data_IF_669922046941
#
_entry.id   IF_669922046941
#
_cell.length_a   1.000
_cell.length_b   1.000
_cell.length_c   1.000
_cell.angle_alpha   90.00
_cell.angle_beta   90.00
_cell.angle_gamma   90.00
#
_symmetry.space_group_name_H-M   'P 1'
#
loop_
_entity.id
_entity.type
_entity.pdbx_description
1 polymer ?
#
# COMPACT_ATOMS: atom_id res chain seq x y z
N UNK A 1 7.26 -21.83 -16.87
CA UNK A 1 7.69 -21.57 -15.49
C UNK A 1 7.25 -20.35 -15.39
N UNK A 2 6.12 -19.62 -15.19
CA UNK A 2 6.48 -17.96 -14.45
C UNK A 2 7.55 -17.92 -13.31
N UNK A 3 7.75 -17.07 -13.03
CA UNK A 3 8.97 -16.73 -12.18
C UNK A 3 8.04 -15.99 -11.16
N UNK A 4 7.11 -15.23 -11.46
CA UNK A 4 6.29 -14.43 -10.68
C UNK A 4 5.24 -14.46 -11.27
N UNK A 5 4.48 -14.15 -10.23
CA UNK A 5 3.00 -14.30 -9.79
C UNK A 5 2.36 -12.51 -9.91
N UNK A 6 1.51 -12.01 -10.83
CA UNK A 6 1.36 -11.05 -10.49
C UNK A 6 -0.33 -10.88 -10.48
N UNK A 7 -0.86 -10.09 -9.35
CA UNK A 7 -2.44 -9.74 -9.50
C UNK A 7 -3.01 -8.20 -9.57
N UNK A 8 -3.48 -7.61 -10.39
CA UNK A 8 -4.00 -6.53 -10.30
C UNK A 8 -5.34 -6.36 -10.22
N UNK A 9 -5.64 -5.30 -9.38
CA UNK A 9 -6.81 -5.02 -9.19
C UNK A 9 -6.71 -3.28 -9.12
N UNK A 10 -8.27 -3.03 -9.70
CA UNK A 10 -8.38 -1.61 -9.64
C UNK A 10 -9.62 -1.55 -8.63
N UNK A 11 -10.07 -0.39 -8.03
CA UNK A 11 -11.18 -0.26 -7.15
C UNK A 11 -11.28 1.29 -7.39
N UNK A 12 -12.61 1.51 -7.00
CA UNK A 12 -13.18 2.70 -6.78
C UNK A 12 -12.32 3.58 -5.40
N UNK A 13 -11.98 4.79 -5.14
CA UNK A 13 -11.16 5.34 -4.02
C UNK A 13 -12.04 5.69 -3.41
N UNK A 14 -13.34 4.60 -2.54
CA UNK A 14 -14.39 4.95 -1.60
C UNK A 14 -13.82 3.98 -0.79
N UNK A 15 -14.26 4.31 0.68
CA UNK A 15 -13.58 3.85 2.18
C UNK A 15 -13.87 2.02 1.94
N UNK A 16 -15.46 1.51 1.28
CA UNK A 16 -15.97 0.71 1.71
C UNK A 16 -15.10 -0.71 0.49
N UNK A 17 -13.92 0.07 -0.37
CA UNK A 17 -13.23 -0.88 -0.75
C UNK A 17 -12.00 -1.13 -0.14
N UNK A 18 -11.45 -0.50 0.77
CA UNK A 18 -10.01 -0.64 1.47
C UNK A 18 -10.15 -2.61 1.97
N UNK A 19 -11.60 -2.75 2.51
CA UNK A 19 -10.98 -4.35 2.54
C UNK A 19 -11.19 -5.21 1.32
N UNK A 20 -11.73 -4.69 0.60
CA UNK A 20 -11.52 -5.84 -0.85
C UNK A 20 -9.79 -5.99 -1.08
N UNK A 21 -9.60 -4.85 -0.78
CA UNK A 21 -8.00 -4.69 -1.25
C UNK A 21 -7.27 -5.44 -0.26
N UNK A 22 -7.33 -5.13 1.26
CA UNK A 22 -6.85 -6.29 2.12
C UNK A 22 -6.87 -7.66 2.16
N UNK A 23 -8.28 -7.65 1.92
CA UNK A 23 -8.62 -9.48 1.76
C UNK A 23 -7.35 -10.20 0.55
N UNK A 24 -7.90 -8.88 -1.07
CA UNK A 24 -7.22 -9.99 -1.90
C UNK A 24 -5.85 -10.20 -1.69
N UNK A 25 -5.13 -9.20 -1.30
CA UNK A 25 -3.63 -9.18 -0.99
C UNK A 25 -3.39 -10.16 0.54
N UNK A 26 -4.45 -10.49 0.94
CA UNK A 26 -3.89 -11.24 2.72
C UNK A 26 -3.80 -12.85 1.78
N UNK A 27 -5.17 -12.95 0.77
CA UNK A 27 -5.14 -14.29 0.22
C UNK A 27 -3.95 -14.41 -0.71
N UNK A 28 -3.62 -13.61 -0.92
CA UNK A 28 -2.51 -13.56 -2.44
C UNK A 28 -1.26 -14.19 -1.38
N UNK A 29 -0.64 -13.57 -0.11
CA UNK A 29 0.04 -13.94 1.00
C UNK A 29 -0.01 -15.29 1.57
N UNK A 30 -1.00 -15.46 1.86
CA UNK A 30 -1.77 -16.88 2.36
C UNK A 30 -1.40 -18.08 1.14
N UNK A 31 -1.62 -17.69 0.13
CA UNK A 31 -0.79 -19.04 -1.10
C UNK A 31 0.36 -18.43 -1.43
N UNK A 32 1.20 -17.48 -1.10
CA UNK A 32 2.29 -17.52 -1.02
C UNK A 32 3.16 -18.09 0.09
N UNK A 33 2.60 -18.25 1.02
CA UNK A 33 3.36 -18.80 2.65
C UNK A 33 4.12 -18.42 3.16
N UNK A 34 3.24 -17.59 3.61
CA UNK A 34 3.47 -16.30 4.65
C UNK A 34 3.03 -16.73 5.56
N UNK A 35 3.49 -17.17 6.93
CA UNK A 35 2.95 -16.92 8.11
C UNK A 35 1.73 -16.11 8.61
N UNK A 36 0.66 -16.47 9.42
CA UNK A 36 -0.30 -15.52 9.89
C UNK A 36 0.15 -14.16 10.40
N UNK A 37 1.37 -14.40 11.47
CA UNK A 37 1.67 -13.15 11.47
C UNK A 37 2.68 -12.12 10.79
N UNK A 38 2.80 -12.90 9.48
CA UNK A 38 3.05 -12.03 8.45
C UNK A 38 2.35 -11.34 7.63
N UNK A 39 1.02 -12.24 7.46
CA UNK A 39 -0.52 -11.69 7.02
C UNK A 39 -0.88 -10.40 7.80
N UNK A 40 -0.87 -10.91 8.93
CA UNK A 40 -1.54 -9.82 9.59
C UNK A 40 -0.60 -8.76 9.70
N UNK A 41 0.35 -8.25 9.20
CA UNK A 41 1.08 -7.47 9.45
C UNK A 41 1.10 -6.82 7.83
N UNK A 42 0.71 -7.41 6.90
CA UNK A 42 0.89 -7.49 5.87
C UNK A 42 -0.42 -6.46 5.68
N UNK A 43 -1.53 -6.71 6.21
CA UNK A 43 -3.62 -6.57 6.33
C UNK A 43 -3.05 -5.20 7.14
N UNK A 44 -1.96 -4.96 8.19
CA UNK A 44 -2.14 -3.31 8.57
C UNK A 44 -2.00 -2.27 7.61
N UNK A 45 -0.73 -2.86 7.18
CA UNK A 45 -0.22 -1.98 5.91
C UNK A 45 -0.99 -1.55 4.84
N UNK A 46 -1.51 -2.96 4.42
CA UNK A 46 -2.71 -2.07 3.06
C UNK A 46 -3.86 -1.69 3.55
N UNK A 47 -4.24 -1.44 4.98
CA UNK A 47 -5.20 -0.68 5.24
C UNK A 47 -4.98 0.07 5.20
N UNK A 48 -3.75 0.87 5.61
CA UNK A 48 -2.85 1.96 6.16
C UNK A 48 -2.95 2.79 4.32
N UNK A 49 -2.22 2.03 3.73
CA UNK A 49 -1.69 2.55 2.29
C UNK A 49 -3.02 2.93 1.77
N UNK A 50 -3.82 2.05 1.54
CA UNK A 50 -5.69 1.86 0.79
C UNK A 50 -6.12 3.50 1.70
N UNK A 51 -6.30 3.45 3.03
CA UNK A 51 -7.13 4.40 3.44
C UNK A 51 -6.28 5.82 3.06
N UNK A 52 -4.89 6.32 3.26
CA UNK A 52 -4.39 6.82 2.78
C UNK A 52 -4.52 7.10 0.93
N UNK A 53 -4.97 6.12 0.88
CA UNK A 53 -4.79 6.74 -1.12
C UNK A 53 -6.52 7.31 -0.76
N UNK A 54 -7.23 6.77 -0.43
CA UNK A 54 -9.16 7.53 -0.11
C UNK A 54 -9.14 8.83 0.50
N UNK A 55 -7.98 9.00 1.32
CA UNK A 55 -7.99 10.01 1.79
C UNK A 55 -7.59 11.57 0.86
N UNK A 56 -6.41 11.18 0.26
CA UNK A 56 -5.79 11.50 -0.91
C UNK A 56 -6.72 11.97 -2.52
N UNK A 57 -7.82 11.02 -2.41
CA UNK A 57 -8.71 11.20 -3.98
C UNK A 57 -9.98 12.16 -2.67
N UNK A 58 -10.23 12.15 -1.60
CA UNK A 58 -10.97 13.09 -0.97
C UNK A 58 -12.15 11.70 -0.69
N UNK A 59 -12.20 10.83 -1.04
CA UNK A 59 -13.26 9.56 -1.11
C UNK A 59 -14.32 9.71 -2.49
N UNK A 60 -13.15 10.20 -3.73
CA UNK A 60 -13.69 10.50 -4.65
C UNK A 60 -14.63 9.10 -5.69
N UNK A 61 -15.61 8.67 -6.17
CA UNK A 61 -16.26 7.45 -6.39
C UNK A 61 -15.60 7.43 -8.06
N UNK A 62 -14.94 8.42 -8.78
CA UNK A 62 -14.93 8.71 -10.06
C UNK A 62 -13.37 8.36 -10.33
N UNK A 63 -12.30 8.39 -9.12
CA UNK A 63 -11.33 8.32 -8.88
C UNK A 63 -10.93 6.97 -8.43
N UNK A 64 -9.89 6.05 -9.27
CA UNK A 64 -9.65 4.52 -8.97
C UNK A 64 -8.22 4.64 -8.61
N UNK A 65 -8.33 3.65 -7.59
CA UNK A 65 -6.61 3.26 -6.61
C UNK A 65 -6.21 1.62 -7.43
N UNK A 66 -5.40 1.52 -8.11
CA UNK A 66 -4.46 0.68 -8.66
C UNK A 66 -3.83 -0.16 -7.64
N UNK A 67 -3.83 -1.54 -7.84
CA UNK A 67 -3.11 -2.43 -6.68
C UNK A 67 -2.42 -3.20 -7.76
N UNK A 68 -0.60 -3.49 -7.42
CA UNK A 68 -0.34 -4.74 -7.64
C UNK A 68 0.65 -5.13 -7.02
N UNK A 69 -0.11 -6.60 -6.87
CA UNK A 69 0.73 -7.56 -5.88
C UNK A 69 2.13 -8.59 -6.46
N UNK A 70 2.76 -8.79 -6.55
CA UNK A 70 3.75 -9.18 -7.21
C UNK A 70 4.27 -10.40 -6.19
N UNK A 71 4.45 -11.65 -6.56
CA UNK A 71 5.30 -12.28 -5.57
C UNK A 71 6.36 -12.83 -7.11
N UNK A 72 7.64 -13.00 -6.10
CA UNK A 72 8.99 -13.41 -6.93
C UNK A 72 9.42 -14.54 -6.33
N UNK A 73 9.34 -15.79 -7.03
CA UNK A 73 9.44 -17.01 -6.64
C UNK A 73 10.87 -17.31 -5.88
N UNK A 74 12.21 -16.32 -7.13
CA UNK A 74 13.21 -16.26 -6.63
C UNK A 74 13.74 -15.53 -5.46
N UNK A 75 13.31 -14.32 -5.43
CA UNK A 75 13.97 -13.55 -4.34
C UNK A 75 13.29 -13.73 -2.86
N UNK A 76 12.24 -14.51 -3.24
CA UNK A 76 10.37 -14.96 -2.42
C UNK A 76 9.85 -13.83 -1.47
N UNK A 77 10.04 -12.63 -2.19
CA UNK A 77 9.83 -11.62 -2.33
C UNK A 77 8.25 -11.29 -2.45
N UNK A 78 7.06 -10.40 -1.45
CA UNK A 78 6.06 -10.28 -1.92
C UNK A 78 5.66 -8.71 -2.23
N UNK A 79 6.11 -7.75 -3.20
CA UNK A 79 5.78 -6.73 -3.72
C UNK A 79 4.43 -5.78 -3.85
N UNK A 80 3.95 -5.15 -3.28
CA UNK A 80 2.79 -4.64 -3.20
C UNK A 80 2.78 -3.01 -3.86
N UNK A 81 2.08 -2.59 -5.06
CA UNK A 81 1.95 -1.25 -5.16
C UNK A 81 1.07 -0.71 -5.74
N UNK A 82 0.74 0.48 -4.46
CA UNK A 82 -0.73 1.08 -4.73
C UNK A 82 -0.35 2.34 -5.02
N UNK A 83 -0.77 2.73 -6.30
CA UNK A 83 -1.42 4.16 -6.67
C UNK A 83 -3.14 4.48 -6.30
N UNK A 84 -2.61 5.98 -6.62
CA UNK A 84 -3.92 7.02 -6.32
C UNK A 84 -3.47 8.24 -7.24
N UNK A 85 -4.79 8.02 -8.43
CA UNK A 85 -4.58 9.02 -8.87
C UNK A 85 -5.15 10.70 -8.50
N UNK A 86 -5.28 10.55 -6.96
CA UNK A 86 -5.32 11.91 -6.51
C UNK A 86 -4.33 13.35 -7.23
N UNK A 87 -4.55 14.24 -6.49
CA UNK A 87 -3.87 15.57 -7.17
C UNK A 87 -2.21 15.34 -6.38
N UNK A 88 -1.82 13.92 -5.39
CA UNK A 88 -0.12 14.26 -4.70
C UNK A 88 -0.69 14.84 -3.99
N UNK A 89 0.51 15.05 -3.20
CA UNK A 89 1.02 16.06 -2.44
C UNK A 89 3.00 16.41 -2.86
N UNK A 90 2.81 18.25 -2.24
CA UNK A 90 4.02 18.82 -2.71
C UNK A 90 4.43 18.46 -0.87
N UNK A 91 5.67 17.95 -1.45
CA UNK A 91 6.31 17.39 -0.24
C UNK A 91 6.86 19.01 0.34
N UNK A 92 7.51 19.58 -0.31
CA UNK A 92 8.47 20.85 0.04
C UNK A 92 7.11 22.08 0.51
N UNK A 93 6.30 21.98 0.79
CA UNK A 93 5.26 22.41 1.85
C UNK A 93 4.72 21.64 3.09
N UNK A 94 5.53 20.42 3.62
CA UNK A 94 5.45 19.98 4.64
C UNK A 94 6.35 20.62 5.17
N UNK A 95 6.04 21.94 5.85
CA UNK A 95 7.73 22.47 6.78
C UNK A 95 7.35 21.04 7.79
N UNK A 96 7.76 21.87 9.35
CA UNK A 96 7.74 21.58 10.36
C UNK A 96 6.81 20.09 10.76
N UNK A 97 7.23 19.23 10.89
CA UNK A 97 5.99 18.20 11.58
C UNK A 97 4.65 18.90 12.25
N UNK A 98 3.61 18.84 11.91
CA UNK A 98 2.41 19.18 12.50
C UNK A 98 1.90 17.95 13.08
N UNK A 99 2.09 17.68 14.60
CA UNK A 99 1.41 16.43 14.71
C UNK A 99 0.19 15.98 14.27
N UNK A 100 -1.06 17.19 14.08
CA UNK A 100 -2.42 16.94 13.72
C UNK A 100 -2.24 16.34 12.22
N UNK A 101 -0.76 16.73 11.23
CA UNK A 101 -0.51 15.95 10.29
C UNK A 101 -0.24 14.85 10.32
N UNK A 102 0.71 14.86 11.01
CA UNK A 102 1.02 13.53 11.54
C UNK A 102 0.36 11.85 11.45
N UNK A 103 -0.63 12.44 12.49
CA UNK A 103 -2.23 12.23 12.53
C UNK A 103 -3.15 11.35 11.35
N UNK A 104 -2.65 12.21 10.53
CA UNK A 104 -3.91 11.51 9.54
C UNK A 104 -3.43 11.37 8.14
N UNK A 105 -1.66 11.28 8.23
CA UNK A 105 -0.72 10.75 7.56
C UNK A 105 0.35 9.94 7.95
N UNK A 106 1.11 10.86 8.53
CA UNK A 106 3.21 10.31 8.19
C UNK A 106 2.68 9.59 9.76
N UNK A 107 1.79 9.01 10.68
CA UNK A 107 1.59 8.40 11.29
C UNK A 107 0.98 6.70 10.68
N UNK A 108 0.57 6.62 9.45
CA UNK A 108 0.01 5.54 8.61
C UNK A 108 1.37 4.77 7.95
N UNK A 109 2.21 6.16 7.61
CA UNK A 109 3.25 5.68 6.92
C UNK A 109 4.51 5.53 8.31
N UNK A 110 4.51 5.63 8.74
CA UNK A 110 5.36 4.76 10.26
C UNK A 110 4.78 3.53 10.54
N UNK A 111 3.47 3.17 10.55
CA UNK A 111 3.15 2.25 11.03
C UNK A 111 3.16 0.97 9.87
N UNK A 112 3.28 1.51 8.49
CA UNK A 112 3.26 0.72 7.20
C UNK A 112 5.11 0.40 7.46
N UNK A 113 6.02 1.47 7.18
CA UNK A 113 7.33 0.79 7.56
C UNK A 113 7.97 0.30 8.71
N UNK A 114 7.41 0.23 10.19
CA UNK A 114 7.19 -0.85 10.81
C UNK A 114 7.37 -2.17 10.62
N UNK A 115 6.01 -2.49 10.06
CA UNK A 115 5.70 -4.00 9.52
C UNK A 115 6.34 -4.23 8.24
N UNK A 116 6.70 -3.58 7.30
CA UNK A 116 7.60 -4.42 6.55
C UNK A 116 8.53 -4.17 6.13
N UNK A 117 9.48 -4.89 5.36
CA UNK A 117 10.46 -4.76 4.71
C UNK A 117 11.98 -3.63 4.66
N UNK A 118 10.93 -3.46 3.34
CA UNK A 118 11.01 -2.06 2.65
C UNK A 118 10.19 -1.34 2.47
N UNK A 119 10.16 -0.24 2.04
CA UNK A 119 8.27 0.67 1.70
C UNK A 119 9.43 2.03 0.70
N UNK A 120 8.97 2.16 -0.36
CA UNK A 120 8.95 3.70 -0.64
C UNK A 120 7.56 4.26 -1.25
N UNK A 121 7.68 5.78 -1.26
CA UNK A 121 6.78 6.74 -1.40
C UNK A 121 7.23 7.38 -2.65
N UNK A 122 6.51 7.62 -3.56
CA UNK A 122 6.61 8.07 -5.04
C UNK A 122 5.36 9.46 -5.08
N UNK A 123 5.75 10.49 -5.04
CA UNK A 123 4.33 11.41 -5.15
C UNK A 123 4.73 12.40 -5.80
N UNK A 124 3.92 13.73 -6.52
CA UNK A 124 4.13 14.10 -7.81
C UNK A 124 3.08 14.96 -7.71
N UNK A 125 3.14 16.44 -7.49
CA UNK A 125 2.30 16.98 -7.74
C UNK A 125 1.54 16.92 -8.72
N UNK A 126 -0.29 16.68 -8.78
CA UNK A 126 -0.72 16.78 -9.94
C UNK A 126 -0.70 15.70 -10.44
N UNK A 127 -0.14 14.43 -9.71
CA UNK A 127 0.37 12.83 -10.68
C UNK A 127 0.06 11.83 -9.86
N UNK A 128 -1.35 12.12 -8.07
CA UNK A 128 -1.13 11.23 -7.99
C UNK A 128 -0.31 10.48 -7.12
N UNK A 129 -0.10 9.91 -6.30
CA UNK A 129 0.64 8.95 -5.16
C UNK A 129 0.86 7.82 -5.31
N UNK A 130 1.90 6.98 -5.36
CA UNK A 130 2.56 5.75 -5.52
C UNK A 130 3.26 5.07 -4.72
N UNK A 131 2.61 4.00 -3.49
CA UNK A 131 3.74 3.51 -2.52
C UNK A 131 3.58 1.92 -2.94
N UNK A 132 4.82 1.84 -3.05
CA UNK A 132 5.63 0.23 -2.58
C UNK A 132 6.44 0.12 -1.88
N UNK A 133 5.68 -1.50 -1.45
CA UNK A 133 6.08 -1.99 -0.36
C UNK A 133 6.20 -3.44 -0.47
N UNK A 134 7.33 -3.90 0.50
CA UNK A 134 7.88 -5.34 -0.48
C UNK A 134 7.93 -6.24 1.51
N UNK A 135 7.50 -7.12 1.54
CA UNK A 135 7.85 -8.12 2.51
C UNK A 135 8.40 -9.43 1.97
N UNK A 136 9.42 -9.78 2.94
CA UNK A 136 10.15 -11.27 2.37
C UNK A 136 9.60 -12.44 3.20
N UNK A 137 9.43 -14.00 2.46
CA UNK A 137 8.99 -14.74 2.57
C UNK A 137 10.17 -15.28 3.98
N UNK A 138 9.60 -15.70 5.44
CA UNK A 138 10.58 -16.03 6.15
C UNK A 138 11.83 -15.25 6.34
N UNK A 139 11.84 -14.00 6.33
CA UNK A 139 12.71 -12.76 6.43
C UNK A 139 12.11 -12.59 7.79
N UNK A 140 13.38 -12.63 9.13
CA UNK A 140 13.49 -11.97 10.27
C UNK A 140 14.16 -11.09 9.98
#
# INVERSE_FOLDING_TARGET
MALNEIVNLTVPSLPAYVSVVRLTVSAMASRCGFDIESIEDIKVAITEAVTNAVVHTRGNSSSKINIESSFNYLSKQLTIKIEDQGPGFDSSHIKIPDISKLQSGGLGLFIIRSLMDEVNLDTTVGQGTCIVMMKKLGGK
#
